data_IF_103505600057
#
_entry.id   IF_103505600057
#
_cell.length_a   1.000
_cell.length_b   1.000
_cell.length_c   1.000
_cell.angle_alpha   90.00
_cell.angle_beta   90.00
_cell.angle_gamma   90.00
#
_symmetry.space_group_name_H-M   'P 1'
#
loop_
_entity.id
_entity.type
_entity.pdbx_description
1 polymer ?
#
# COMPACT_ATOMS: atom_id res chain seq x y z
N UNK A 1 -35.14 -5.71 -24.51
CA UNK A 1 -34.79 -4.52 -23.79
C UNK A 1 -33.78 -5.06 -22.75
N UNK A 2 -32.25 -5.62 -22.82
CA UNK A 2 -31.39 -6.01 -21.98
C UNK A 2 -30.45 -4.59 -21.68
N UNK A 3 -30.32 -5.33 -20.45
CA UNK A 3 -29.23 -4.37 -19.41
C UNK A 3 -27.51 -4.34 -20.14
N UNK A 4 -27.16 -3.64 -20.80
CA UNK A 4 -26.08 -3.35 -21.16
C UNK A 4 -25.50 -1.73 -21.37
N UNK A 5 -25.25 -1.17 -19.84
CA UNK A 5 -24.85 -0.29 -19.50
C UNK A 5 -23.97 0.08 -18.48
N UNK A 6 -22.76 0.59 -18.83
CA UNK A 6 -21.81 1.69 -18.26
C UNK A 6 -20.70 0.98 -17.55
N UNK A 7 -19.59 -0.30 -18.53
CA UNK A 7 -18.24 -0.36 -18.36
C UNK A 7 -17.69 0.42 -18.60
N UNK A 8 -17.75 1.53 -17.96
CA UNK A 8 -16.28 2.89 -18.79
C UNK A 8 -15.20 1.86 -18.74
N UNK A 9 -14.89 1.79 -20.01
CA UNK A 9 -13.48 1.27 -20.53
C UNK A 9 -12.76 2.09 -19.91
N UNK A 10 -11.58 1.73 -18.45
CA UNK A 10 -10.62 2.74 -18.28
C UNK A 10 -9.72 3.06 -18.99
N UNK A 11 -8.87 4.56 -19.28
CA UNK A 11 -8.48 4.96 -20.40
C UNK A 11 -6.52 4.55 -19.63
N UNK A 12 -6.03 3.71 -20.28
CA UNK A 12 -4.57 3.40 -19.97
C UNK A 12 -3.85 4.26 -21.15
N UNK A 13 -4.00 5.14 -21.05
CA UNK A 13 -3.16 6.45 -21.89
C UNK A 13 -2.02 6.89 -21.50
N UNK A 14 -1.63 6.67 -19.85
CA UNK A 14 -0.38 7.33 -19.22
C UNK A 14 0.32 6.25 -18.61
N UNK A 15 1.21 5.81 -19.61
CA UNK A 15 2.32 4.71 -19.00
C UNK A 15 3.24 5.82 -17.80
N UNK A 16 3.51 4.77 -16.84
CA UNK A 16 4.97 5.73 -16.49
C UNK A 16 6.34 5.39 -17.15
N UNK A 17 6.21 6.74 -17.55
CA UNK A 17 7.80 7.07 -18.02
C UNK A 17 9.05 6.07 -17.67
N UNK A 18 9.44 5.43 -18.48
CA UNK A 18 10.56 4.00 -18.18
C UNK A 18 10.33 2.82 -17.67
N UNK A 19 8.90 2.33 -17.87
CA UNK A 19 7.91 1.07 -17.61
C UNK A 19 6.73 0.88 -17.86
N UNK A 20 6.89 -0.83 -18.35
CA UNK A 20 5.69 -1.12 -18.94
C UNK A 20 4.48 -0.67 -17.72
N UNK A 21 4.43 -0.45 -17.15
CA UNK A 21 3.38 -0.54 -15.89
C UNK A 21 2.34 0.84 -16.46
N UNK A 22 1.27 1.10 -15.43
CA UNK A 22 0.59 1.92 -15.48
C UNK A 22 0.28 2.92 -13.95
N UNK A 23 0.43 3.67 -13.96
CA UNK A 23 0.11 4.45 -12.52
C UNK A 23 -1.67 4.54 -11.90
N UNK A 24 -1.95 4.49 -11.26
CA UNK A 24 -3.75 5.18 -10.85
C UNK A 24 -3.86 5.94 -11.13
N UNK A 25 -2.91 6.97 -11.57
CA UNK A 25 -3.04 8.07 -12.13
C UNK A 25 -3.52 9.38 -11.25
N UNK A 26 -4.16 10.26 -11.92
CA UNK A 26 -5.28 11.19 -11.16
C UNK A 26 -6.42 11.05 -10.42
N UNK A 27 -6.65 11.92 -9.63
CA UNK A 27 -8.30 12.23 -8.44
C UNK A 27 -9.00 11.97 -9.57
N UNK A 28 -10.19 11.78 -9.28
CA UNK A 28 -11.69 12.12 -10.24
C UNK A 28 -12.59 12.13 -9.26
N UNK A 29 -12.69 11.60 -8.27
CA UNK A 29 -14.19 11.76 -7.36
C UNK A 29 -13.05 10.88 -5.49
N UNK A 30 -14.01 11.42 -4.56
CA UNK A 30 -13.89 10.31 -3.46
C UNK A 30 -15.37 10.55 -3.06
N UNK A 31 -15.64 10.11 -1.97
CA UNK A 31 -16.57 9.54 -0.95
C UNK A 31 -16.45 8.76 0.47
N UNK A 32 -16.75 9.70 1.39
CA UNK A 32 -16.31 9.28 2.70
C UNK A 32 -17.17 8.90 3.29
N UNK A 33 -17.17 7.48 3.89
CA UNK A 33 -18.49 6.84 4.39
C UNK A 33 -17.88 6.41 6.08
N UNK A 34 -18.85 6.89 6.92
CA UNK A 34 -17.76 6.56 8.57
C UNK A 34 -16.27 6.49 8.75
N UNK A 35 -15.66 5.15 8.50
CA UNK A 35 -14.23 5.44 9.42
C UNK A 35 -13.00 5.47 7.77
N UNK A 36 -13.86 5.24 6.10
CA UNK A 36 -13.66 4.82 5.31
C UNK A 36 -13.60 6.29 4.42
N UNK A 37 -12.65 6.30 3.74
CA UNK A 37 -12.63 7.33 2.47
C UNK A 37 -12.57 6.68 0.92
N UNK A 38 -13.31 6.65 -0.08
CA UNK A 38 -13.44 5.78 -1.05
C UNK A 38 -12.71 6.76 -2.27
N UNK A 39 -11.76 6.96 -3.04
CA UNK A 39 -11.42 7.28 -4.07
C UNK A 39 -11.28 6.74 -5.18
N UNK A 40 -12.00 7.22 -6.19
CA UNK A 40 -11.56 6.98 -7.76
C UNK A 40 -10.99 8.08 -8.39
N UNK A 41 -9.51 6.87 -8.71
CA UNK A 41 -8.24 7.52 -9.83
C UNK A 41 -8.96 7.16 -11.13
N UNK A 42 -8.07 8.02 -12.21
CA UNK A 42 -8.22 7.71 -13.74
C UNK A 42 -7.91 6.35 -14.46
N UNK A 43 -7.15 5.61 -13.29
CA UNK A 43 -6.66 4.26 -13.32
C UNK A 43 -6.82 3.19 -12.75
N UNK A 44 -7.80 3.58 -11.72
CA UNK A 44 -8.06 2.62 -10.51
C UNK A 44 -8.83 3.00 -9.50
N UNK A 45 -8.84 2.46 -8.37
CA UNK A 45 -10.15 2.62 -7.03
C UNK A 45 -9.10 2.34 -5.75
N UNK A 46 -9.30 3.40 -4.90
CA UNK A 46 -8.64 3.33 -3.54
C UNK A 46 -9.51 3.30 -2.60
N UNK A 47 -9.65 2.20 -1.44
CA UNK A 47 -10.19 2.83 0.05
C UNK A 47 -9.47 2.73 0.62
N UNK A 48 -9.55 4.00 1.66
CA UNK A 48 -8.91 4.00 2.92
C UNK A 48 -9.74 3.89 4.39
N UNK A 49 -9.28 2.61 4.78
CA UNK A 49 -10.13 2.78 6.23
C UNK A 49 -9.04 2.81 7.36
N UNK A 50 -9.62 3.30 8.47
CA UNK A 50 -9.09 2.75 9.63
C UNK A 50 -9.91 2.21 10.19
N UNK A 51 -8.50 1.17 10.34
CA UNK A 51 -9.08 -0.21 11.46
C UNK A 51 -9.08 0.50 13.21
N UNK A 52 -8.30 1.24 13.41
CA UNK A 52 -8.00 1.86 14.63
C UNK A 52 -7.63 3.30 14.23
N UNK A 53 -7.38 4.01 15.48
CA UNK A 53 -6.65 5.65 15.40
C UNK A 53 -5.66 5.61 14.56
N UNK A 54 -4.69 4.42 14.90
CA UNK A 54 -3.38 4.37 14.48
C UNK A 54 -3.01 3.29 13.79
N UNK A 55 -4.34 2.94 13.20
CA UNK A 55 -4.26 1.92 11.60
C UNK A 55 -4.90 2.43 11.22
N UNK A 56 -4.24 2.57 9.55
CA UNK A 56 -4.83 2.56 8.32
C UNK A 56 -5.08 1.55 7.07
N UNK A 57 -6.04 0.67 6.97
CA UNK A 57 -5.97 -0.32 5.89
C UNK A 57 -6.05 0.34 4.31
N UNK A 58 -5.12 0.53 3.65
CA UNK A 58 -5.59 0.23 2.13
C UNK A 58 -5.30 -0.17 1.10
N UNK A 59 -6.56 -0.20 0.39
CA UNK A 59 -7.32 -0.90 0.03
C UNK A 59 -6.90 -0.71 -1.76
N UNK A 60 -6.48 -1.63 -2.77
CA UNK A 60 -6.70 -1.01 -3.74
C UNK A 60 -7.23 -2.09 -4.67
N UNK A 61 -8.06 -1.81 -6.02
CA UNK A 61 -7.94 -2.46 -7.26
C UNK A 61 -8.60 -1.66 -8.67
N UNK A 62 -7.47 -2.36 -9.31
CA UNK A 62 -7.91 -1.47 -10.85
C UNK A 62 -9.43 -1.78 -11.72
N UNK A 63 -9.93 -2.67 -11.29
CA UNK A 63 -10.77 -2.58 -12.47
C UNK A 63 -12.62 -2.46 -11.49
N UNK A 64 -12.45 -2.11 -10.32
CA UNK A 64 -13.64 -1.84 -9.72
C UNK A 64 -13.54 -1.30 -8.30
N UNK A 65 -14.41 -0.36 -7.46
CA UNK A 65 -14.23 -0.44 -6.17
C UNK A 65 -14.12 -1.56 -5.44
N UNK A 66 -13.13 -1.35 -4.11
CA UNK A 66 -12.71 -2.56 -3.23
C UNK A 66 -13.86 -2.78 -2.64
N UNK A 67 -14.34 -4.17 -2.55
CA UNK A 67 -15.19 -5.29 -1.68
C UNK A 67 -14.31 -5.09 -0.40
N UNK A 68 -15.60 -5.11 0.22
CA UNK A 68 -15.44 -5.66 1.43
C UNK A 68 -15.11 -6.97 1.88
N UNK A 69 -13.69 -7.26 1.43
CA UNK A 69 -13.64 -8.76 1.88
C UNK A 69 -12.77 -9.01 2.75
N UNK A 70 -13.28 -10.38 3.19
CA UNK A 70 -12.71 -10.90 4.35
C UNK A 70 -11.29 -11.16 4.62
N UNK A 71 -9.95 -10.58 4.84
CA UNK A 71 -8.32 -10.91 5.25
C UNK A 71 -8.82 -12.87 5.70
N UNK A 72 -7.72 -13.61 5.34
CA UNK A 72 -7.68 -14.56 6.30
C UNK A 72 -6.65 -14.43 7.51
N UNK A 73 -6.05 -13.25 7.28
CA UNK A 73 -4.86 -12.78 8.78
C UNK A 73 -5.61 -12.05 9.22
N UNK A 74 -6.39 -10.88 9.13
CA UNK A 74 -7.03 -9.94 10.40
C UNK A 74 -8.23 -10.81 10.94
N UNK A 75 -7.87 -11.05 11.97
CA UNK A 75 -9.37 -11.48 13.13
C UNK A 75 -9.74 -10.22 13.71
N UNK A 76 -8.75 -8.94 13.66
CA UNK A 76 -9.67 -7.79 14.22
C UNK A 76 -10.45 -7.51 13.69
N UNK A 77 -11.83 -6.88 14.67
CA UNK A 77 -12.97 -6.06 13.45
C UNK A 77 -12.50 -4.47 13.96
N UNK A 78 -12.96 -3.24 12.77
CA UNK A 78 -12.74 -2.39 12.29
C UNK A 78 -13.32 -1.88 13.58
N UNK A 79 -12.17 -0.83 14.22
CA UNK A 79 -13.20 0.31 15.68
C UNK A 79 -13.97 1.49 14.63
N UNK A 80 -15.32 1.77 15.17
CA UNK A 80 -15.40 3.10 14.82
C UNK A 80 -14.45 4.47 15.14
N UNK A 81 -14.25 4.70 13.89
CA UNK A 81 -12.99 5.99 14.51
C UNK A 81 -13.71 6.93 14.07
N UNK A 82 -13.49 8.25 14.52
CA UNK A 82 -14.19 9.81 13.98
C UNK A 82 -13.21 10.03 13.07
N UNK A 83 -13.23 10.42 11.52
CA UNK A 83 -12.66 10.81 10.72
C UNK A 83 -12.99 12.05 10.64
N UNK A 84 -11.88 13.23 10.31
CA UNK A 84 -12.10 14.23 9.65
C UNK A 84 -11.52 14.34 8.24
N UNK A 85 -12.31 14.72 7.28
CA UNK A 85 -12.38 14.91 6.12
C UNK A 85 -12.18 16.45 5.49
N UNK A 86 -11.05 16.82 4.41
CA UNK A 86 -10.99 18.64 4.27
C UNK A 86 -10.72 18.23 2.92
N UNK A 87 -11.50 18.49 1.74
CA UNK A 87 -10.95 19.16 0.41
C UNK A 87 -10.35 19.96 0.24
N UNK A 88 -9.42 20.16 -0.84
CA UNK A 88 -8.66 21.44 -0.95
C UNK A 88 -8.01 21.23 -2.75
N UNK A 89 -8.14 22.12 -3.54
CA UNK A 89 -7.46 21.90 -4.52
C UNK A 89 -7.27 21.15 -5.44
N UNK A 90 -5.95 21.10 -4.41
CA UNK A 90 -4.54 20.48 -5.26
C UNK A 90 -4.68 18.84 -4.26
N UNK A 91 -5.25 18.49 -3.10
CA UNK A 91 -4.89 17.49 -2.14
C UNK A 91 -6.30 17.29 -1.45
N UNK A 92 -6.53 16.28 -0.52
CA UNK A 92 -7.40 15.85 0.16
C UNK A 92 -6.41 15.38 1.36
N UNK A 93 -7.24 15.75 3.12
CA UNK A 93 -6.92 15.49 3.77
C UNK A 93 -7.61 14.22 4.58
N UNK A 94 -7.23 13.53 4.98
CA UNK A 94 -8.07 12.49 5.86
C UNK A 94 -7.64 12.11 6.95
N UNK A 95 -7.82 12.41 8.54
CA UNK A 95 -7.56 12.04 9.63
C UNK A 95 -8.29 11.08 10.50
N UNK A 96 -7.40 10.60 11.09
CA UNK A 96 -7.92 10.04 12.71
C UNK A 96 -7.43 11.08 13.74
N UNK A 97 -7.60 10.75 15.12
CA UNK A 97 -6.90 12.00 16.44
C UNK A 97 -5.38 11.75 16.05
N UNK A 98 -4.84 10.78 15.58
CA UNK A 98 -3.54 10.04 15.67
C UNK A 98 -2.91 10.20 14.28
N UNK A 99 -3.40 9.17 13.23
CA UNK A 99 -2.80 9.79 11.62
C UNK A 99 -3.65 10.53 11.08
N UNK A 100 -2.82 11.03 9.94
CA UNK A 100 -3.08 12.43 8.78
C UNK A 100 -2.45 11.72 7.53
N UNK A 101 -3.32 11.24 6.76
CA UNK A 101 -3.25 10.88 5.30
C UNK A 101 -3.58 12.21 4.71
N UNK A 102 -2.41 12.46 4.44
CA UNK A 102 -2.29 13.63 2.93
C UNK A 102 -2.58 12.66 1.43
N UNK A 103 -3.69 13.59 0.54
CA UNK A 103 -3.12 12.48 -0.54
C UNK A 103 -3.61 13.75 -1.88
N UNK A 104 -2.41 13.70 -2.66
CA UNK A 104 -2.38 14.56 -3.69
C UNK A 104 -3.05 14.21 -4.71
N UNK A 105 -3.66 15.47 -5.18
CA UNK A 105 -4.70 14.93 -6.49
C UNK A 105 -4.31 14.27 -7.86
N UNK A 106 -2.80 15.17 -8.47
CA UNK A 106 -2.48 14.67 -9.45
C UNK A 106 -0.44 14.74 -9.34
N UNK A 107 -0.01 13.20 -9.89
CA UNK A 107 -0.74 12.08 -9.49
C UNK A 107 -1.64 12.23 -8.03
N UNK A 108 -2.50 11.06 -8.16
CA UNK A 108 -2.39 10.34 -6.82
C UNK A 108 -1.43 9.60 -5.83
N UNK A 109 -0.81 10.29 -4.62
CA UNK A 109 0.06 9.82 -3.91
C UNK A 109 -0.05 10.31 -2.65
N UNK A 110 0.19 9.16 -1.50
CA UNK A 110 -0.07 9.16 -0.21
C UNK A 110 1.23 9.72 0.64
N UNK A 111 0.66 10.45 1.57
CA UNK A 111 1.85 10.95 2.50
C UNK A 111 0.98 10.77 4.22
N UNK A 112 1.57 9.68 4.81
CA UNK A 112 1.11 9.22 6.41
C UNK A 112 2.15 10.15 6.97
N UNK A 113 1.25 10.81 8.24
CA UNK A 113 2.03 11.44 9.32
C UNK A 113 1.09 10.95 10.44
N UNK A 114 2.71 10.99 11.76
CA UNK A 114 2.05 10.68 13.01
C UNK A 114 2.39 12.36 13.48
N UNK A 115 1.30 12.96 13.89
CA UNK A 115 1.52 14.02 14.42
C UNK A 115 2.35 15.19 13.49
N UNK A 116 3.50 15.50 13.82
CA UNK A 116 4.61 16.11 12.49
C UNK A 116 5.31 15.16 11.92
N UNK A 117 5.67 13.80 11.99
CA UNK A 117 6.61 13.56 11.52
C UNK A 117 5.91 12.42 10.48
N UNK A 118 6.34 12.39 9.22
CA UNK A 118 6.46 11.36 8.34
C UNK A 118 7.04 10.52 8.23
N UNK A 119 6.14 9.09 8.00
CA UNK A 119 6.33 8.06 8.44
C UNK A 119 6.47 7.09 7.21
N UNK A 120 5.28 7.04 5.78
CA UNK A 120 5.28 7.00 4.95
C UNK A 120 5.09 7.99 3.72
N UNK A 121 5.30 8.32 2.68
CA UNK A 121 5.14 8.92 0.99
C UNK A 121 5.80 7.92 -0.10
N UNK A 122 5.04 8.63 -1.30
CA UNK A 122 5.38 8.43 -2.36
C UNK A 122 5.41 9.54 -3.04
N UNK A 123 6.56 9.33 -3.86
CA UNK A 123 6.95 10.59 -4.89
C UNK A 123 6.76 10.28 -6.41
N UNK A 124 8.04 9.87 -7.04
CA UNK A 124 7.94 9.73 -8.55
C UNK A 124 6.56 9.05 -8.63
N UNK A 125 7.02 7.59 -7.69
CA UNK A 125 5.94 6.36 -8.37
C UNK A 125 5.08 5.95 -6.83
N UNK A 126 3.84 5.60 -6.60
CA UNK A 126 3.21 5.21 -5.96
C UNK A 126 2.63 3.88 -5.88
N UNK A 127 1.55 3.91 -6.22
CA UNK A 127 0.54 2.73 -6.83
C UNK A 127 0.48 2.00 -8.26
N UNK A 128 0.96 1.53 -8.63
CA UNK A 128 0.94 1.19 -9.94
C UNK A 128 0.43 -0.65 -10.36
N UNK A 129 0.06 -0.76 -11.51
CA UNK A 129 -0.15 -2.18 -12.06
C UNK A 129 0.10 -2.07 -13.21
N UNK A 130 0.26 -3.51 -13.60
CA UNK A 130 0.88 -4.28 -15.40
C UNK A 130 -0.87 -4.11 -16.43
N UNK A 131 -1.56 -3.76 -15.71
CA UNK A 131 -3.13 -3.73 -16.35
C UNK A 131 -3.88 -5.11 -16.81
N UNK A 132 -2.92 -5.99 -15.58
CA UNK A 132 -3.57 -7.74 -15.55
C UNK A 132 -3.89 -7.71 -14.21
N UNK A 133 -2.96 -8.13 -13.58
CA UNK A 133 -2.81 -9.19 -11.97
C UNK A 133 -1.81 -8.30 -10.94
N UNK A 134 -1.38 -8.08 -11.88
CA UNK A 134 0.07 -7.57 -10.55
C UNK A 134 -0.02 -6.03 -9.54
N UNK A 135 0.21 -6.15 -8.95
CA UNK A 135 -0.11 -4.26 -8.16
C UNK A 135 1.45 -4.19 -7.89
N UNK A 136 2.29 -2.77 -7.93
CA UNK A 136 3.45 -2.54 -7.73
C UNK A 136 3.24 -1.49 -6.62
N UNK A 137 3.69 -0.85 -5.50
CA UNK A 137 3.56 -0.13 -4.71
C UNK A 137 4.67 -0.20 -3.91
N UNK A 138 5.63 1.59 -4.81
CA UNK A 138 6.69 2.37 -4.42
C UNK A 138 6.18 3.52 -3.02
N UNK A 139 7.01 3.36 -2.54
CA UNK A 139 7.54 4.20 -1.02
C UNK A 139 8.97 4.54 -0.93
N UNK A 140 9.15 5.97 -0.85
CA UNK A 140 9.95 6.45 -0.70
C UNK A 140 10.69 5.79 0.78
N UNK A 141 11.98 5.35 0.68
CA UNK A 141 13.14 4.80 1.24
C UNK A 141 14.15 5.95 2.02
N UNK A 142 13.84 6.26 2.95
CA UNK A 142 15.07 7.26 3.58
C UNK A 142 16.50 6.82 3.88
N UNK A 143 17.80 6.93 3.70
CA UNK A 143 19.10 6.56 4.14
C UNK A 143 18.90 5.73 4.81
N UNK A 144 18.07 6.75 6.43
CA UNK A 144 18.14 6.11 7.66
C UNK A 144 17.39 4.90 8.22
N UNK A 145 16.29 4.50 7.08
CA UNK A 145 15.46 3.58 7.23
C UNK A 145 16.34 2.20 7.78
N UNK A 146 16.05 1.62 7.78
CA UNK A 146 16.12 -0.10 8.47
C UNK A 146 14.76 -1.26 8.65
N UNK A 147 15.29 -1.82 8.06
CA UNK A 147 13.90 -2.42 7.97
C UNK A 147 14.16 -3.93 9.21
N UNK A 148 13.08 -4.63 9.18
CA UNK A 148 12.85 -5.58 10.24
C UNK A 148 11.67 -6.54 10.03
N UNK A 149 11.62 -8.01 10.27
CA UNK A 149 10.52 -8.44 10.26
C UNK A 149 10.37 -9.26 9.42
N UNK A 150 9.43 -9.82 8.47
CA UNK A 150 9.25 -10.44 6.87
C UNK A 150 8.80 -11.88 7.61
N UNK A 151 8.85 -12.38 8.83
CA UNK A 151 8.97 -13.60 9.67
C UNK A 151 10.35 -14.21 9.34
N UNK A 152 10.19 -15.74 8.84
CA UNK A 152 11.38 -16.72 8.62
C UNK A 152 12.15 -15.77 7.44
N UNK A 153 13.13 -15.27 7.68
CA UNK A 153 14.26 -14.50 6.67
C UNK A 153 15.55 -15.54 6.80
N UNK A 154 15.96 -15.38 6.14
CA UNK A 154 17.83 -15.64 6.87
C UNK A 154 18.64 -14.43 6.45
N UNK A 155 19.74 -14.38 6.07
CA UNK A 155 20.65 -13.48 6.42
C UNK A 155 20.64 -12.50 7.54
N UNK A 156 20.74 -10.80 7.43
CA UNK A 156 20.94 -10.64 8.43
C UNK A 156 20.23 -9.71 8.94
N UNK A 157 19.68 -9.55 9.95
CA UNK A 157 18.84 -8.58 10.85
C UNK A 157 17.84 -7.63 10.33
N UNK A 158 18.90 -6.67 9.63
CA UNK A 158 18.00 -5.45 9.10
C UNK A 158 18.08 -5.68 7.53
N UNK A 159 16.99 -5.29 6.94
CA UNK A 159 16.88 -6.15 5.67
C UNK A 159 17.25 -4.97 4.72
N UNK A 160 17.55 -4.01 4.61
CA UNK A 160 18.19 -2.80 3.40
C UNK A 160 18.98 -3.44 2.65
N UNK A 161 18.62 -3.42 1.65
CA UNK A 161 19.31 -3.58 0.44
C UNK A 161 19.04 -5.37 0.02
N UNK A 162 18.09 -5.49 0.56
CA UNK A 162 17.65 -7.21 -0.01
C UNK A 162 16.26 -6.93 -0.46
N UNK A 163 16.51 -8.02 -1.44
CA UNK A 163 15.22 -8.23 -2.23
C UNK A 163 14.62 -9.77 -1.79
N UNK A 164 13.11 -9.87 -1.78
CA UNK A 164 13.18 -11.15 -0.95
C UNK A 164 11.16 -11.84 -1.35
N UNK A 165 11.35 -12.87 -1.15
CA UNK A 165 10.14 -13.48 -2.25
C UNK A 165 9.35 -13.91 -0.83
N UNK A 166 7.94 -13.60 -0.38
CA UNK A 166 7.05 -14.54 0.07
C UNK A 166 6.42 -15.65 -1.06
N UNK A 167 6.97 -16.87 -0.97
CA UNK A 167 6.51 -18.35 -0.86
C UNK A 167 7.10 -19.03 -0.43
N UNK A 168 5.85 -19.61 0.25
CA UNK A 168 6.30 -21.13 1.30
C UNK A 168 7.26 -22.21 0.57
N UNK A 169 8.26 -22.36 0.76
CA UNK A 169 9.39 -23.16 -0.28
C UNK A 169 9.60 -24.25 1.11
N UNK A 170 9.84 -25.66 0.96
CA UNK A 170 10.55 -26.25 1.34
C UNK A 170 11.78 -26.50 0.50
N UNK A 171 13.00 -26.05 1.33
CA UNK A 171 14.30 -26.25 0.63
C UNK A 171 15.24 -26.12 1.69
N UNK A 172 16.03 -26.95 1.48
CA UNK A 172 17.81 -27.72 1.77
C UNK A 172 18.89 -27.33 1.34
N UNK A 173 20.10 -27.23 1.45
CA UNK A 173 20.50 -26.38 2.47
C UNK A 173 19.88 -25.17 3.13
N UNK A 174 19.75 -24.91 4.38
CA UNK A 174 18.96 -23.02 4.92
C UNK A 174 20.51 -22.77 4.91
N UNK A 175 21.24 -21.95 3.62
CA UNK A 175 22.45 -20.96 3.71
C UNK A 175 21.93 -19.52 3.81
N UNK A 176 22.72 -18.43 4.14
CA UNK A 176 22.11 -17.44 4.69
C UNK A 176 21.75 -16.58 3.54
N UNK A 177 22.18 -16.98 2.33
CA UNK A 177 22.02 -16.73 0.84
C UNK A 177 20.34 -17.31 0.06
N UNK A 178 19.84 -17.73 0.98
CA UNK A 178 18.62 -18.60 0.89
C UNK A 178 17.57 -17.50 1.42
N UNK A 179 16.10 -17.43 -0.22
CA UNK A 179 15.65 -15.74 0.14
C UNK A 179 14.09 -17.09 0.50
N UNK A 180 13.87 -17.91 0.14
CA UNK A 180 12.29 -18.35 0.30
C UNK A 180 12.40 -19.48 1.50
N UNK A 181 11.83 -19.39 2.48
CA UNK A 181 11.49 -20.22 3.89
C UNK A 181 10.28 -21.01 3.71
N UNK A 182 9.83 -21.81 5.10
CA UNK A 182 8.87 -22.27 5.34
C UNK A 182 7.78 -21.58 5.70
N UNK A 183 8.30 -20.51 6.14
CA UNK A 183 6.76 -19.23 6.50
C UNK A 183 6.87 -17.94 5.75
N UNK A 184 5.39 -17.46 5.02
CA UNK A 184 5.49 -15.92 4.62
C UNK A 184 4.64 -15.36 5.51
N UNK A 185 5.07 -14.12 6.34
CA UNK A 185 4.99 -12.95 7.15
C UNK A 185 4.87 -11.73 6.59
N UNK A 186 4.31 -11.57 5.34
CA UNK A 186 4.72 -9.88 4.91
C UNK A 186 3.88 -8.93 5.67
N UNK A 187 5.06 -8.86 6.67
CA UNK A 187 4.91 -7.94 7.79
C UNK A 187 6.31 -7.38 8.47
N UNK A 188 6.36 -6.10 8.39
CA UNK A 188 7.50 -5.62 8.44
C UNK A 188 7.42 -4.03 9.51
N UNK A 189 8.95 -4.13 9.76
CA UNK A 189 8.95 -2.22 10.83
C UNK A 189 10.13 -1.59 10.09
N UNK A 190 9.59 -0.91 9.92
CA UNK A 190 10.70 0.49 9.17
C UNK A 190 11.08 1.22 10.42
N UNK A 191 12.12 1.40 10.92
CA UNK A 191 12.88 2.19 12.15
C UNK A 191 13.60 3.42 11.62
N UNK A 192 13.11 4.70 12.03
CA UNK A 192 14.15 5.70 11.81
C UNK A 192 14.44 6.32 12.74
N UNK A 193 15.53 6.35 12.89
CA UNK A 193 15.96 7.99 14.62
C UNK A 193 14.87 7.38 16.03
N UNK A 194 14.99 6.35 15.88
CA UNK A 194 14.33 5.56 17.12
C UNK A 194 13.10 5.38 17.10
N UNK A 195 12.56 5.97 16.09
CA UNK A 195 10.67 5.62 15.93
C UNK A 195 10.36 4.43 14.98
N UNK A 196 9.27 3.80 15.20
CA UNK A 196 8.71 2.55 14.20
C UNK A 196 7.33 3.11 13.54
N UNK A 197 7.79 2.63 12.58
CA UNK A 197 6.19 2.16 11.54
C UNK A 197 6.12 0.53 11.60
N UNK A 198 4.68 0.26 11.27
CA UNK A 198 4.73 -1.74 10.66
C UNK A 198 3.99 -1.35 9.33
N UNK A 199 4.32 -1.78 8.40
CA UNK A 199 3.82 -1.95 7.67
C UNK A 199 2.99 -3.65 7.25
N UNK A 200 2.14 -4.15 7.26
CA UNK A 200 1.34 -5.61 6.58
C UNK A 200 1.15 -5.61 5.16
N UNK A 201 1.29 -6.57 4.42
CA UNK A 201 0.77 -6.71 3.16
C UNK A 201 0.06 -7.45 3.16
N UNK A 202 -1.47 -7.61 3.43
CA UNK A 202 -2.48 -8.48 3.50
C UNK A 202 -2.63 -8.96 1.65
N UNK A 203 -1.91 -10.01 1.57
CA UNK A 203 -2.13 -10.77 0.02
C UNK A 203 -1.44 -11.97 0.27
N UNK A 204 -2.11 -12.92 0.39
CA UNK A 204 -1.81 -14.80 0.36
C UNK A 204 -1.53 -14.57 -0.65
N UNK A 205 -0.99 -14.37 -1.74
CA UNK A 205 -0.14 -14.52 -3.01
C UNK A 205 1.24 -14.66 -2.75
N UNK A 206 2.14 -15.04 -4.08
CA UNK A 206 3.59 -14.71 -4.27
C UNK A 206 3.47 -13.11 -4.38
N UNK A 207 4.45 -12.78 -3.01
CA UNK A 207 4.79 -10.88 -2.78
C UNK A 207 6.10 -10.99 -2.80
N UNK A 208 6.44 -9.86 -3.38
CA UNK A 208 8.21 -9.96 -3.21
C UNK A 208 8.34 -8.10 -2.34
N UNK A 209 9.39 -8.33 -2.10
CA UNK A 209 9.87 -7.05 -1.26
C UNK A 209 11.09 -6.92 -1.95
N UNK A 210 11.01 -5.30 -2.30
CA UNK A 210 12.27 -5.12 -2.83
C UNK A 210 12.78 -3.85 -1.50
N UNK A 211 14.18 -3.75 -1.00
CA UNK A 211 14.44 -3.27 0.09
C UNK A 211 15.30 -2.85 -0.71
N UNK A 212 15.96 -2.86 -1.78
CA UNK A 212 17.50 -2.42 -2.22
C UNK A 212 17.06 -1.27 -3.65
N UNK A 213 16.36 -1.47 -3.87
CA UNK A 213 16.24 -0.35 -4.68
C UNK A 213 15.36 0.70 -4.45
N UNK A 214 15.98 2.43 -4.17
CA UNK A 214 15.32 3.81 -3.84
C UNK A 214 14.88 4.25 -4.95
#
# INVERSE_FOLDING_TARGET
MTLEDSCAYLDFQKRVTESDFFDIGSFVNANNVGSSLNIQCSQGFLKLSFYREDIISIRINVKNPPAAEDSIAIWGKPEVVKTEYEDFPEKIVFSSSVLKVVIDKDPVRLLIYKDKRLLVSESTLGICHDGHSKIFCYKDMDPKDHFYGFGEKTGFLNKRGQKMEMWNTDVLPHTPDVDRMYQSIPFFITVRSGFAHGIFLDDPGLTTFDLKSS
#
